data_IF_994586077189
#
_entry.id   IF_994586077189
#
_cell.length_a   1.000
_cell.length_b   1.000
_cell.length_c   1.000
_cell.angle_alpha   90.00
_cell.angle_beta   90.00
_cell.angle_gamma   90.00
#
_symmetry.space_group_name_H-M   'P 1'
#
loop_
_entity.id
_entity.type
_entity.pdbx_description
1 polymer ?
#
# COMPACT_ATOMS: atom_id res chain seq x y z
N UNK A 1 -3.59 6.70 -15.09
CA UNK A 1 -2.53 5.56 -14.51
C UNK A 1 -3.31 4.47 -13.77
N UNK A 2 -2.87 3.57 -14.39
CA UNK A 2 -3.56 2.11 -14.22
C UNK A 2 -2.83 1.46 -12.41
N UNK A 3 -3.31 0.68 -11.84
CA UNK A 3 -2.82 0.00 -10.68
C UNK A 3 -1.75 -0.89 -11.04
N UNK A 4 -1.46 -1.89 -12.53
CA UNK A 4 -0.71 -2.43 -12.89
C UNK A 4 0.37 -1.75 -13.46
N UNK A 5 0.38 -0.53 -14.09
CA UNK A 5 1.52 0.31 -13.99
C UNK A 5 2.53 0.42 -13.16
N UNK A 6 1.53 1.02 -11.62
CA UNK A 6 2.28 0.72 -10.89
C UNK A 6 3.27 -0.14 -9.95
N UNK A 7 2.25 -1.04 -9.99
CA UNK A 7 2.94 -1.99 -9.44
C UNK A 7 4.01 -3.10 -10.36
N UNK A 8 3.84 -2.70 -11.80
CA UNK A 8 5.25 -2.96 -12.76
C UNK A 8 6.36 -2.05 -12.42
N UNK A 9 6.43 -0.61 -11.97
CA UNK A 9 6.87 0.01 -11.74
C UNK A 9 8.06 -0.18 -10.31
N UNK A 10 6.92 -0.44 -8.97
CA UNK A 10 7.23 -0.88 -7.68
C UNK A 10 8.14 -2.36 -8.10
N UNK A 11 8.04 -3.40 -8.88
CA UNK A 11 8.78 -3.99 -9.71
C UNK A 11 10.09 -3.95 -9.98
N UNK A 12 10.20 -3.14 -10.81
CA UNK A 12 11.11 -2.11 -11.76
C UNK A 12 11.88 -2.02 -10.21
N UNK A 13 11.72 -1.28 -9.43
CA UNK A 13 12.26 -0.49 -8.68
C UNK A 13 13.01 -1.53 -7.33
N UNK A 14 12.35 -2.07 -7.29
CA UNK A 14 12.77 -3.45 -5.74
C UNK A 14 13.55 -4.13 -6.71
N UNK A 15 13.58 -4.99 -7.84
CA UNK A 15 14.31 -5.73 -8.26
C UNK A 15 15.64 -5.64 -9.22
N UNK A 16 15.43 -4.18 -10.32
CA UNK A 16 16.24 -3.48 -11.15
C UNK A 16 17.01 -2.64 -10.41
N UNK A 17 16.25 -1.19 -10.04
CA UNK A 17 17.10 -0.06 -9.71
C UNK A 17 17.91 -0.02 -9.25
N UNK A 18 18.63 0.69 -9.27
CA UNK A 18 20.33 1.02 -8.16
C UNK A 18 19.76 1.77 -7.38
N UNK A 19 18.69 2.78 -7.17
CA UNK A 19 17.94 3.57 -6.37
C UNK A 19 16.79 2.84 -5.55
N UNK A 20 17.23 1.55 -5.36
CA UNK A 20 15.35 0.78 -4.58
C UNK A 20 15.56 0.93 -3.13
N UNK A 21 16.80 1.11 -2.39
CA UNK A 21 17.42 1.43 -1.40
C UNK A 21 16.02 2.45 -0.89
N UNK A 22 17.04 3.48 -1.60
CA UNK A 22 16.50 5.10 -0.96
C UNK A 22 14.80 5.36 -1.44
N UNK A 23 14.96 4.81 -2.50
CA UNK A 23 13.17 4.44 -2.71
C UNK A 23 12.41 3.80 -1.96
N UNK A 24 12.98 2.75 -1.50
CA UNK A 24 12.06 1.62 -0.29
C UNK A 24 11.99 2.77 1.15
N UNK A 25 13.60 3.34 1.34
CA UNK A 25 13.51 3.70 2.73
C UNK A 25 12.85 5.37 2.49
N UNK A 26 12.33 5.93 1.57
CA UNK A 26 11.38 7.16 1.30
C UNK A 26 9.89 6.68 1.40
N UNK A 27 9.58 5.11 1.70
CA UNK A 27 8.11 4.96 2.07
C UNK A 27 7.60 4.80 3.13
N UNK A 28 6.84 5.85 3.84
CA UNK A 28 6.66 5.51 5.11
C UNK A 28 6.22 3.88 5.30
N UNK A 29 6.09 3.73 7.06
CA UNK A 29 5.87 2.50 7.28
C UNK A 29 4.16 2.32 7.77
N UNK A 30 3.46 1.55 7.28
CA UNK A 30 2.06 1.34 7.59
C UNK A 30 1.71 0.83 8.78
N UNK A 31 0.79 2.06 9.38
CA UNK A 31 0.73 2.01 10.84
C UNK A 31 1.77 2.40 12.07
N UNK A 32 2.57 3.31 11.77
CA UNK A 32 3.45 4.08 12.14
C UNK A 32 4.15 4.89 11.46
N UNK A 33 4.01 5.79 10.48
CA UNK A 33 4.50 6.76 10.45
C UNK A 33 3.45 7.45 9.25
N UNK A 34 3.41 8.83 9.05
CA UNK A 34 3.01 9.62 8.07
C UNK A 34 1.92 9.84 7.75
N UNK A 35 1.18 9.44 6.50
CA UNK A 35 -0.45 9.86 6.51
C UNK A 35 -0.51 8.09 6.27
N UNK A 36 -0.19 7.12 6.56
CA UNK A 36 -0.36 6.00 6.86
C UNK A 36 -0.51 5.26 8.56
N UNK A 37 -0.42 5.74 9.05
CA UNK A 37 -0.12 5.99 10.16
C UNK A 37 -1.23 5.13 11.03
N UNK A 38 -2.41 5.67 10.58
CA UNK A 38 -3.69 4.91 11.02
C UNK A 38 -3.92 3.72 9.83
N UNK A 39 -3.58 3.81 9.27
CA UNK A 39 -4.00 2.62 7.96
C UNK A 39 -3.77 1.10 8.48
N UNK A 40 -4.28 0.50 8.34
CA UNK A 40 -4.16 -1.10 9.23
C UNK A 40 -3.46 -1.41 10.35
N UNK A 41 -3.42 -0.10 11.51
CA UNK A 41 -2.97 -0.09 12.66
C UNK A 41 -3.79 -1.05 13.10
N UNK A 42 -2.77 -1.72 14.49
CA UNK A 42 -3.49 -2.90 15.21
C UNK A 42 -4.21 -4.38 14.43
N UNK A 43 -3.32 -4.43 13.28
CA UNK A 43 -3.44 -5.91 12.30
C UNK A 43 -2.03 -6.49 12.28
N UNK A 44 -2.42 -8.06 11.76
CA UNK A 44 -1.21 -8.63 11.72
C UNK A 44 -0.11 -7.50 10.25
N UNK A 45 -0.89 -7.05 9.61
CA UNK A 45 -0.08 -6.29 8.60
C UNK A 45 0.61 -4.83 9.28
N UNK A 46 0.07 -4.57 10.21
CA UNK A 46 0.91 -3.03 10.32
C UNK A 46 2.41 -3.56 10.62
N UNK A 47 2.98 -2.35 10.06
CA UNK A 47 4.75 -2.60 10.38
C UNK A 47 5.42 -3.19 8.86
N UNK A 48 4.38 -4.55 8.75
CA UNK A 48 4.87 -4.97 7.77
C UNK A 48 4.56 -4.68 5.97
N UNK A 49 4.07 -3.67 5.87
CA UNK A 49 3.66 -2.82 4.94
C UNK A 49 4.65 -1.20 5.05
N UNK A 50 5.01 -0.76 3.73
CA UNK A 50 5.66 0.41 3.82
C UNK A 50 4.71 0.86 2.36
N UNK A 51 4.17 2.26 2.00
CA UNK A 51 3.08 2.40 1.48
C UNK A 51 2.94 3.61 0.83
N UNK A 52 2.78 4.80 0.08
CA UNK A 52 2.52 6.05 -0.27
C UNK A 52 1.17 5.70 -0.31
N UNK A 53 0.23 7.07 0.73
CA UNK A 53 -1.09 7.53 0.24
C UNK A 53 -1.23 8.21 -0.62
N UNK A 54 -2.25 8.03 -1.27
CA UNK A 54 -3.02 9.54 -2.00
C UNK A 54 -4.16 9.54 -2.00
N UNK A 55 -4.45 10.83 -1.62
CA UNK A 55 -5.91 11.34 -1.70
C UNK A 55 -6.43 12.12 -2.05
N UNK A 56 -7.16 12.48 -3.29
CA UNK A 56 -8.12 14.03 -3.57
C UNK A 56 -9.80 13.31 -3.39
N UNK A 57 -10.64 14.41 -4.15
CA UNK A 57 -12.15 14.15 -3.74
C UNK A 57 -12.35 12.71 -4.99
N UNK A 58 -12.97 12.22 -4.26
CA UNK A 58 -13.27 10.97 -5.08
C UNK A 58 -12.50 9.80 -5.39
N UNK A 59 -11.37 10.06 -4.86
CA UNK A 59 -10.36 8.87 -4.93
C UNK A 59 -9.25 8.65 -3.59
N UNK A 60 -9.14 7.29 -3.51
CA UNK A 60 -8.12 6.85 -2.69
C UNK A 60 -7.37 6.08 -2.90
N UNK A 61 -6.03 5.93 -2.92
CA UNK A 61 -4.98 4.86 -3.39
C UNK A 61 -4.05 5.15 -2.43
N UNK A 62 -3.38 3.54 -2.43
CA UNK A 62 -1.87 3.35 -1.85
C UNK A 62 -1.37 2.68 -2.81
N UNK A 63 0.00 2.36 -2.73
CA UNK A 63 1.13 2.01 -3.30
C UNK A 63 2.33 1.68 -3.04
N UNK A 64 2.90 0.57 -2.76
CA UNK A 64 4.12 0.19 -1.80
C UNK A 64 4.36 -1.12 -2.01
N UNK A 65 4.81 -2.15 -0.77
CA UNK A 65 5.81 -3.09 -0.68
C UNK A 65 5.19 -4.15 1.01
N UNK A 66 4.63 -5.01 0.44
CA UNK A 66 4.39 -6.17 1.62
C UNK A 66 5.83 -6.57 1.59
N UNK A 67 6.60 -7.06 2.74
CA UNK A 67 7.32 -7.61 3.15
C UNK A 67 7.08 -8.52 4.25
N UNK A 68 7.12 -10.04 4.70
CA UNK A 68 6.97 -10.95 5.35
C UNK A 68 7.73 -11.72 5.45
N UNK A 69 8.89 -11.54 6.21
CA UNK A 69 10.39 -13.04 5.88
C UNK A 69 10.75 -12.78 4.57
N UNK A 70 10.55 -13.93 3.83
CA UNK A 70 10.73 -14.29 2.73
C UNK A 70 10.30 -14.15 1.44
N UNK A 71 8.67 -13.52 1.74
CA UNK A 71 7.76 -13.01 1.22
C UNK A 71 7.33 -11.90 0.77
N UNK A 72 7.88 -11.32 -0.62
CA UNK A 72 7.49 -9.76 -1.10
C UNK A 72 6.25 -9.99 -1.97
N UNK A 73 6.05 -8.35 -1.28
CA UNK A 73 4.80 -8.53 -2.50
C UNK A 73 4.91 -7.08 -3.03
N UNK A 74 4.76 -6.50 -4.35
CA UNK A 74 4.30 -4.89 -4.81
C UNK A 74 2.75 -5.22 -4.38
N UNK A 75 2.27 -3.79 -3.85
CA UNK A 75 0.75 -4.04 -4.33
C UNK A 75 0.64 -2.30 -4.68
N UNK A 76 -0.54 -2.57 -5.71
CA UNK A 76 -1.02 -0.70 -5.97
C UNK A 76 -2.97 -1.02 -5.92
N UNK A 77 -3.08 -0.11 -4.75
CA UNK A 77 -4.80 0.03 -4.76
C UNK A 77 -5.47 1.30 -4.88
N UNK A 78 -6.49 1.28 -5.85
CA UNK A 78 -6.66 2.34 -6.61
C UNK A 78 -8.79 2.45 -6.80
N UNK A 79 -9.33 3.66 -5.72
CA UNK A 79 -10.68 3.38 -5.60
C UNK A 79 -10.94 4.89 -5.87
N UNK A 80 -11.68 5.01 -7.21
CA UNK A 80 -12.26 6.10 -8.02
C UNK A 80 -13.19 6.52 -7.99
N UNK A 81 -14.17 7.94 -8.04
CA UNK A 81 -15.24 8.29 -8.14
C UNK A 81 -16.23 7.18 -7.31
N UNK A 82 -15.62 7.16 -5.77
CA UNK A 82 -16.41 6.44 -4.75
C UNK A 82 -17.24 7.18 -4.29
N UNK A 83 -18.26 6.94 -3.91
CA UNK A 83 -19.82 7.15 -3.16
C UNK A 83 -19.56 7.68 -1.62
N UNK A 84 -19.46 7.98 -0.55
CA UNK A 84 -19.52 7.81 0.92
C UNK A 84 -18.10 8.45 1.19
N UNK A 85 -17.59 8.30 1.90
CA UNK A 85 -16.83 8.66 3.05
C UNK A 85 -15.40 7.71 2.47
N UNK A 86 -14.37 8.92 3.00
CA UNK A 86 -12.59 8.24 3.10
C UNK A 86 -12.59 7.17 3.87
N UNK A 87 -13.08 7.32 4.70
CA UNK A 87 -13.10 6.24 5.85
C UNK A 87 -13.80 5.15 5.64
N UNK A 88 -14.76 5.19 5.46
CA UNK A 88 -15.41 3.53 4.33
C UNK A 88 -14.51 3.04 3.42
N UNK A 89 -14.19 3.69 2.59
CA UNK A 89 -13.33 2.99 1.36
C UNK A 89 -11.88 2.64 1.95
N UNK A 90 -11.26 3.71 3.23
CA UNK A 90 -10.02 3.03 3.77
C UNK A 90 -10.26 1.70 4.77
N UNK A 91 -11.53 1.36 5.37
CA UNK A 91 -11.74 0.83 5.99
C UNK A 91 -11.77 -0.97 5.31
N UNK A 92 -12.72 -0.44 3.95
CA UNK A 92 -12.92 -2.07 2.63
C UNK A 92 -11.51 -2.19 2.24
N UNK A 93 -10.59 -0.76 1.95
CA UNK A 93 -9.09 -1.78 1.65
C UNK A 93 -8.57 -2.20 2.73
N UNK A 94 -8.86 -2.27 3.77
CA UNK A 94 -8.01 -2.43 5.37
C UNK A 94 -8.10 -4.18 5.10
N UNK A 95 -10.00 -4.26 5.01
CA UNK A 95 -10.56 -5.40 5.23
C UNK A 95 -10.17 -6.25 3.72
N UNK A 96 -10.33 -6.21 2.60
CA UNK A 96 -9.60 -6.65 1.72
C UNK A 96 -8.30 -6.98 1.59
N UNK A 97 -7.15 -6.15 1.87
CA UNK A 97 -5.65 -6.30 2.41
C UNK A 97 -5.42 -7.77 3.20
N UNK A 98 -6.59 -7.35 4.32
CA UNK A 98 -6.42 -8.79 5.41
C UNK A 98 -6.73 -10.05 4.77
N UNK A 99 -7.83 -10.06 4.07
CA UNK A 99 -8.38 -11.15 3.22
C UNK A 99 -6.93 -12.21 2.57
N UNK A 100 -7.12 -10.91 1.61
CA UNK A 100 -6.32 -11.92 0.44
C UNK A 100 -4.87 -12.56 0.60
N UNK A 101 -4.23 -11.62 2.27
CA UNK A 101 -2.78 -11.84 3.20
C UNK A 101 -3.34 -13.49 4.12
N UNK A 102 -4.49 -13.57 4.01
CA UNK A 102 -4.84 -14.83 4.79
C UNK A 102 -4.44 -15.93 4.07
N UNK A 103 -4.80 -15.87 2.58
CA UNK A 103 -4.95 -16.91 1.28
C UNK A 103 -3.48 -17.20 0.88
N UNK A 104 -2.36 -16.73 1.34
CA UNK A 104 -0.97 -16.26 0.78
C UNK A 104 0.14 -16.80 1.32
#
# INVERSE_FOLDING_TARGET
MSPQFQTDLLVYMYNKSSYYKAFYDSLPKVGHEGTVTYFLRNTKLSGKIVAKSGSISGVHCYAGYLIDGNKKYALSIMVNKFNGTRLEVRKAIEQFLLSVVNEI
#
